data_IF_820750532761
#
_entry.id   IF_820750532761
#
_cell.length_a   1.000
_cell.length_b   1.000
_cell.length_c   1.000
_cell.angle_alpha   90.00
_cell.angle_beta   90.00
_cell.angle_gamma   90.00
#
_symmetry.space_group_name_H-M   'P 1'
#
loop_
_entity.id
_entity.type
_entity.pdbx_description
1 polymer ?
#
# COMPACT_ATOMS: atom_id res chain seq x y z
N UNK A 1 7.16 29.26 -12.28
CA UNK A 1 8.97 29.02 -12.96
C UNK A 1 8.92 30.29 -11.92
N UNK A 2 9.12 30.62 -10.61
CA UNK A 2 9.08 31.14 -9.90
C UNK A 2 10.46 31.64 -9.18
N UNK A 3 11.05 30.14 -8.77
CA UNK A 3 12.03 30.16 -8.04
C UNK A 3 13.70 30.06 -8.95
N UNK A 4 13.72 29.72 -10.01
CA UNK A 4 14.63 30.00 -10.85
C UNK A 4 14.85 31.67 -11.26
N UNK A 5 13.66 31.62 -11.26
CA UNK A 5 14.05 33.74 -11.91
C UNK A 5 14.34 34.50 -10.80
N UNK A 6 13.52 33.97 -9.14
CA UNK A 6 14.06 34.84 -7.73
C UNK A 6 15.75 34.53 -7.78
N UNK A 7 16.24 33.60 -8.29
CA UNK A 7 17.76 32.93 -7.65
C UNK A 7 18.61 33.94 -9.15
N UNK A 8 18.45 33.96 -9.88
CA UNK A 8 18.42 34.68 -11.02
C UNK A 8 18.78 36.31 -11.05
N UNK A 9 17.37 36.98 -10.12
CA UNK A 9 17.79 38.24 -10.41
C UNK A 9 17.80 38.69 -9.07
N UNK A 10 17.68 37.89 -7.94
CA UNK A 10 17.81 38.31 -6.40
C UNK A 10 19.47 37.81 -5.73
N UNK A 11 19.53 37.16 -6.50
CA UNK A 11 21.08 36.46 -6.16
C UNK A 11 22.65 37.14 -6.75
N UNK A 12 23.48 37.03 -5.73
CA UNK A 12 24.77 36.91 -6.52
C UNK A 12 25.66 36.07 -7.73
N UNK A 13 25.73 36.45 -8.75
CA UNK A 13 26.21 35.26 -9.93
C UNK A 13 26.31 34.21 -8.86
N UNK A 14 27.54 33.89 -8.06
CA UNK A 14 28.47 32.61 -7.36
C UNK A 14 26.84 31.95 -7.01
N UNK A 15 26.15 32.50 -6.27
CA UNK A 15 25.05 31.99 -5.70
C UNK A 15 23.97 31.26 -6.32
N UNK A 16 23.50 31.95 -7.36
CA UNK A 16 22.78 32.10 -8.71
C UNK A 16 23.45 30.67 -9.39
N UNK A 17 24.52 30.28 -9.58
CA UNK A 17 25.16 29.14 -10.07
C UNK A 17 25.17 27.76 -9.46
N UNK A 18 25.59 28.25 -7.68
CA UNK A 18 25.36 27.15 -6.93
C UNK A 18 24.00 26.44 -7.05
N UNK A 19 22.76 27.66 -6.88
CA UNK A 19 21.30 27.58 -6.90
C UNK A 19 20.58 26.33 -8.11
N UNK A 20 21.21 26.87 -9.05
CA UNK A 20 20.73 26.76 -10.14
C UNK A 20 20.65 25.57 -10.44
N UNK A 21 22.09 25.21 -10.27
CA UNK A 21 22.97 23.64 -10.29
C UNK A 21 22.07 22.62 -9.26
N UNK A 22 22.37 23.42 -8.23
CA UNK A 22 21.46 22.27 -6.49
C UNK A 22 20.29 22.05 -7.40
N UNK A 23 19.21 22.89 -7.67
CA UNK A 23 17.86 22.97 -7.83
C UNK A 23 17.74 21.65 -9.17
N UNK A 24 18.76 22.21 -10.19
CA UNK A 24 18.43 20.74 -11.04
C UNK A 24 19.14 19.35 -10.71
N UNK A 25 20.31 19.44 -10.09
CA UNK A 25 20.37 18.15 -9.40
C UNK A 25 19.00 17.24 -8.53
N UNK A 26 18.67 18.27 -7.89
CA UNK A 26 17.75 17.89 -6.81
C UNK A 26 16.30 17.33 -7.98
N UNK A 27 15.54 17.88 -9.00
CA UNK A 27 15.13 17.36 -9.90
C UNK A 27 15.35 16.04 -11.00
N UNK A 28 16.81 16.18 -10.85
CA UNK A 28 17.07 15.21 -11.76
C UNK A 28 17.27 13.71 -10.95
N UNK A 29 17.79 13.95 -9.17
CA UNK A 29 17.34 12.95 -8.35
C UNK A 29 15.82 12.83 -8.68
N UNK A 30 14.68 13.06 -8.25
CA UNK A 30 13.40 12.66 -8.18
C UNK A 30 12.84 12.29 -8.94
N UNK A 31 13.28 12.67 -10.50
CA UNK A 31 12.76 12.15 -11.89
C UNK A 31 13.82 10.72 -11.95
N UNK A 32 14.94 10.60 -11.68
CA UNK A 32 15.28 9.34 -11.41
C UNK A 32 14.70 8.21 -10.25
N UNK A 33 14.25 8.68 -9.57
CA UNK A 33 13.96 7.82 -8.17
C UNK A 33 12.48 7.12 -9.02
N UNK A 34 11.89 8.43 -9.77
CA UNK A 34 10.47 8.18 -9.40
C UNK A 34 10.11 6.95 -11.09
N UNK A 35 11.41 7.26 -12.18
CA UNK A 35 11.22 6.31 -13.34
C UNK A 35 11.79 4.97 -12.76
N UNK A 36 13.03 5.07 -12.03
CA UNK A 36 13.29 3.41 -11.70
C UNK A 36 12.51 2.60 -10.66
N UNK A 37 12.02 3.86 -9.94
CA UNK A 37 10.22 3.27 -9.20
C UNK A 37 9.23 2.10 -9.88
N UNK A 38 8.68 3.29 -11.14
CA UNK A 38 8.13 2.27 -12.33
C UNK A 38 8.26 1.81 -13.25
N UNK A 39 10.00 1.89 -13.31
CA UNK A 39 10.80 0.78 -14.07
C UNK A 39 10.33 -0.84 -13.49
N UNK A 40 10.73 -0.52 -12.06
CA UNK A 40 10.57 -1.78 -11.18
C UNK A 40 9.51 -2.74 -10.72
N UNK A 41 8.68 -1.92 -10.87
CA UNK A 41 7.27 -1.71 -10.12
C UNK A 41 6.61 -2.25 -11.70
N UNK A 42 6.82 -2.05 -13.04
CA UNK A 42 6.37 -3.20 -14.41
C UNK A 42 6.98 -4.11 -14.17
N UNK A 43 8.33 -4.24 -14.19
CA UNK A 43 9.08 -5.40 -14.83
C UNK A 43 9.20 -6.27 -13.32
N UNK A 44 8.64 -6.21 -12.34
CA UNK A 44 8.07 -7.48 -11.42
C UNK A 44 7.01 -7.52 -10.98
N UNK A 45 5.95 -6.59 -11.50
CA UNK A 45 4.74 -6.56 -10.85
C UNK A 45 3.85 -7.11 -12.05
N UNK A 46 4.05 -6.27 -13.49
CA UNK A 46 3.36 -6.97 -14.86
C UNK A 46 4.40 -7.51 -15.61
N UNK A 47 5.38 -7.85 -15.63
CA UNK A 47 6.27 -8.49 -16.84
C UNK A 47 6.08 -9.80 -16.32
N UNK A 48 7.09 -9.85 -15.08
CA UNK A 48 7.21 -11.45 -14.10
C UNK A 48 5.57 -12.11 -14.23
N UNK A 49 4.89 -11.28 -13.84
CA UNK A 49 3.37 -11.67 -13.52
C UNK A 49 2.58 -11.96 -15.02
N UNK A 50 2.99 -12.01 -15.88
CA UNK A 50 2.09 -11.73 -16.78
C UNK A 50 2.66 -12.56 -18.31
N UNK A 51 4.06 -12.44 -18.30
CA UNK A 51 4.28 -12.92 -19.40
C UNK A 51 5.32 -14.14 -19.29
N UNK A 52 6.25 -14.10 -17.64
CA UNK A 52 7.02 -14.95 -17.36
C UNK A 52 7.27 -15.18 -15.97
N UNK A 53 6.58 -16.02 -15.17
CA UNK A 53 6.71 -16.35 -13.64
C UNK A 53 8.07 -16.53 -13.57
N UNK A 54 9.17 -17.05 -14.26
CA UNK A 54 10.23 -17.80 -13.93
C UNK A 54 11.50 -16.98 -14.94
N UNK A 55 11.09 -15.16 -14.94
CA UNK A 55 12.40 -14.55 -15.26
C UNK A 55 13.29 -14.73 -14.73
N UNK A 56 14.58 -14.19 -15.13
CA UNK A 56 15.71 -14.36 -14.27
C UNK A 56 16.13 -12.92 -13.90
N UNK A 57 16.68 -12.43 -12.96
CA UNK A 57 17.26 -11.45 -12.55
C UNK A 57 17.58 -10.64 -13.16
N UNK A 58 18.50 -11.28 -14.45
CA UNK A 58 19.13 -10.71 -15.55
C UNK A 58 18.33 -10.38 -16.53
N UNK A 59 17.22 -10.69 -16.47
CA UNK A 59 16.63 -10.61 -17.43
C UNK A 59 15.04 -9.57 -17.29
N UNK A 60 15.55 -9.13 -15.65
CA UNK A 60 14.44 -8.51 -15.22
C UNK A 60 14.89 -7.12 -15.19
N UNK A 61 16.80 -7.11 -15.08
CA UNK A 61 17.80 -6.15 -14.88
C UNK A 61 17.29 -5.21 -16.69
N UNK A 62 17.33 -6.22 -17.66
CA UNK A 62 17.33 -6.13 -18.86
C UNK A 62 16.00 -4.87 -19.38
N UNK A 63 14.80 -5.94 -18.77
CA UNK A 63 13.48 -5.11 -19.08
C UNK A 63 13.39 -3.78 -18.05
N UNK A 64 13.85 -3.65 -17.11
CA UNK A 64 13.87 -2.38 -16.12
C UNK A 64 15.11 -1.63 -17.48
N UNK A 65 15.29 -1.53 -17.72
CA UNK A 65 16.25 -0.50 -18.43
C UNK A 65 15.52 -0.67 -19.97
N UNK A 66 14.52 -1.02 -20.56
CA UNK A 66 14.12 -0.69 -21.22
C UNK A 66 13.13 0.30 -21.21
N UNK A 67 12.25 -0.07 -20.25
CA UNK A 67 11.19 0.82 -19.42
C UNK A 67 11.49 2.17 -18.91
N UNK A 68 12.89 2.16 -18.43
CA UNK A 68 13.49 3.56 -18.14
C UNK A 68 13.63 4.08 -19.38
N UNK A 69 14.14 4.04 -20.45
CA UNK A 69 14.37 4.41 -21.72
C UNK A 69 12.77 4.96 -22.36
N UNK A 70 11.93 3.90 -22.42
CA UNK A 70 10.20 4.23 -22.88
C UNK A 70 9.54 4.70 -22.19
N UNK A 71 9.81 4.78 -20.38
CA UNK A 71 8.93 5.87 -19.69
C UNK A 71 9.65 7.44 -19.49
N UNK A 72 10.85 7.54 -19.78
CA UNK A 72 11.47 8.52 -19.72
C UNK A 72 10.93 9.04 -21.04
N UNK A 73 11.02 8.88 -22.41
CA UNK A 73 10.78 9.08 -23.41
C UNK A 73 9.28 9.74 -23.40
N UNK A 74 8.19 8.99 -22.64
CA UNK A 74 6.92 9.52 -22.90
C UNK A 74 6.93 10.72 -22.23
N UNK A 75 7.80 10.24 -20.56
CA UNK A 75 7.74 11.63 -20.05
C UNK A 75 7.95 13.09 -20.46
N UNK A 76 9.49 12.94 -21.41
CA UNK A 76 9.69 13.69 -22.19
C UNK A 76 8.58 14.38 -23.61
N UNK A 77 8.50 13.79 -23.95
CA UNK A 77 7.30 14.11 -24.52
C UNK A 77 5.99 14.63 -24.36
N UNK A 78 5.33 14.44 -23.57
CA UNK A 78 4.29 14.93 -22.49
C UNK A 78 4.93 16.56 -22.41
N UNK A 79 6.33 16.58 -21.43
CA UNK A 79 6.70 17.65 -21.09
C UNK A 79 6.67 18.86 -22.73
N UNK A 80 7.18 18.33 -23.65
CA UNK A 80 7.16 19.05 -24.60
C UNK A 80 5.82 19.63 -25.55
N UNK A 81 4.68 18.44 -24.99
CA UNK A 81 3.88 19.08 -25.75
C UNK A 81 2.85 19.90 -24.53
N UNK A 82 2.76 19.59 -23.08
CA UNK A 82 1.92 20.58 -22.47
C UNK A 82 2.28 21.99 -22.16
N UNK A 83 1.64 22.35 -22.41
CA UNK A 83 1.79 24.10 -22.57
C UNK A 83 1.53 24.28 -20.48
N UNK A 84 1.16 23.29 -19.36
CA UNK A 84 1.02 23.93 -18.43
C UNK A 84 1.37 23.04 -17.25
N UNK A 85 2.76 23.10 -16.83
CA UNK A 85 3.35 21.63 -15.65
C UNK A 85 2.54 22.07 -14.54
N UNK A 86 1.73 22.84 -13.95
CA UNK A 86 0.70 23.06 -12.80
C UNK A 86 -0.67 22.05 -13.41
N UNK A 87 -0.95 22.48 -14.60
CA UNK A 87 -1.98 21.59 -14.64
C UNK A 87 -1.55 19.86 -15.22
N UNK A 88 -0.81 19.53 -16.00
CA UNK A 88 -0.32 18.18 -15.54
C UNK A 88 -0.15 17.68 -13.97
N UNK A 89 0.78 18.41 -13.44
CA UNK A 89 0.61 18.15 -11.64
C UNK A 89 -0.71 17.91 -10.94
N UNK A 90 -1.97 18.71 -11.51
CA UNK A 90 -2.92 18.13 -10.62
C UNK A 90 -3.75 17.60 -11.20
N UNK A 91 -3.86 17.30 -12.67
CA UNK A 91 -4.86 16.11 -13.31
C UNK A 91 -3.94 14.76 -12.19
N UNK A 92 -2.93 14.77 -12.58
CA UNK A 92 -1.86 13.33 -11.72
C UNK A 92 -2.08 13.25 -10.73
N UNK A 93 -2.21 14.58 -9.98
CA UNK A 93 -2.57 14.58 -8.09
C UNK A 93 -4.25 14.33 -8.03
N UNK A 94 -4.99 14.36 -8.99
CA UNK A 94 -6.29 14.37 -8.88
C UNK A 94 -6.96 12.43 -9.32
N UNK A 95 -6.17 12.44 -10.00
CA UNK A 95 -6.21 10.60 -10.56
C UNK A 95 -6.02 9.84 -8.87
N UNK A 96 -4.75 10.06 -8.68
CA UNK A 96 -4.16 9.67 -7.34
C UNK A 96 -5.19 9.93 -6.23
N UNK A 97 -5.60 11.17 -6.46
CA UNK A 97 -7.02 11.42 -5.12
C UNK A 97 -7.97 10.39 -5.11
N UNK A 98 -8.44 10.64 -6.25
CA UNK A 98 -9.94 9.53 -6.78
C UNK A 98 -9.82 8.02 -6.76
N UNK A 99 -8.76 7.24 -7.26
CA UNK A 99 -8.53 6.09 -7.60
C UNK A 99 -7.75 5.61 -6.35
N UNK A 100 -6.36 5.84 -6.18
CA UNK A 100 -5.37 5.26 -4.99
C UNK A 100 -5.99 5.52 -3.80
N UNK A 101 -6.28 6.68 -3.73
CA UNK A 101 -6.64 6.93 -2.10
C UNK A 101 -7.46 6.08 -1.48
N UNK A 102 -8.69 5.88 -2.13
CA UNK A 102 -9.53 5.45 -1.63
C UNK A 102 -9.76 3.69 -1.51
N UNK A 103 -8.77 3.32 -2.65
CA UNK A 103 -8.61 1.83 -2.90
C UNK A 103 -7.28 1.42 -1.61
N UNK A 104 -6.52 2.64 -1.05
CA UNK A 104 -5.75 2.51 0.06
C UNK A 104 -6.58 2.46 1.31
N UNK A 105 -7.21 3.21 1.68
CA UNK A 105 -8.21 4.11 2.69
C UNK A 105 -8.79 1.80 2.82
N UNK A 106 -9.52 1.24 1.83
CA UNK A 106 -10.54 0.06 2.07
C UNK A 106 -9.74 -0.88 2.55
N UNK A 107 -8.14 -0.86 2.16
CA UNK A 107 -7.33 -2.22 2.39
C UNK A 107 -6.27 -1.84 3.57
N UNK A 108 -6.86 -0.94 3.92
CA UNK A 108 -5.44 -0.18 5.51
C UNK A 108 -6.80 -0.35 6.89
N UNK A 109 -7.86 0.04 6.33
CA UNK A 109 -9.17 0.32 7.35
C UNK A 109 -9.98 -1.01 7.23
N UNK A 110 -10.57 -1.40 6.43
CA UNK A 110 -11.89 -2.16 5.95
C UNK A 110 -11.24 -3.54 6.10
N UNK A 111 -11.55 -4.02 7.37
CA UNK A 111 -11.48 -5.82 7.84
C UNK A 111 -12.63 -6.43 6.68
N UNK A 112 -12.11 -6.87 5.30
CA UNK A 112 -13.00 -7.70 4.32
C UNK A 112 -13.04 -7.07 2.83
N UNK A 113 -11.95 -5.88 2.45
CA UNK A 113 -11.83 -5.64 1.35
C UNK A 113 -11.29 -6.99 0.13
N UNK A 114 -11.59 -7.15 -0.89
CA UNK A 114 -11.12 -7.97 -1.46
C UNK A 114 -11.38 -7.36 -3.23
N UNK A 115 -10.36 -8.13 -3.97
CA UNK A 115 -10.13 -7.64 -5.06
C UNK A 115 -10.98 -7.16 -6.16
N UNK A 116 -12.63 -7.71 -6.35
CA UNK A 116 -13.45 -7.47 -6.66
C UNK A 116 -13.98 -6.46 -6.47
N UNK A 117 -13.98 -6.05 -4.91
CA UNK A 117 -14.29 -4.66 -4.47
C UNK A 117 -13.66 -3.75 -4.78
N UNK A 118 -12.19 -3.44 -4.86
CA UNK A 118 -11.60 -2.90 -5.55
C UNK A 118 -10.77 -2.35 -7.13
N UNK A 119 -11.61 -3.55 -8.08
CA UNK A 119 -12.23 -3.59 -9.10
C UNK A 119 -12.76 -2.23 -9.19
N UNK A 120 -14.19 -3.19 -8.83
CA UNK A 120 -15.36 -2.23 -9.17
C UNK A 120 -15.36 -0.65 -8.44
N UNK A 121 -14.50 -1.14 -7.12
CA UNK A 121 -14.05 1.04 -6.71
C UNK A 121 -13.06 1.65 -7.80
N UNK A 122 -12.14 1.11 -8.38
CA UNK A 122 -11.26 1.48 -9.50
C UNK A 122 -12.37 1.94 -10.87
N UNK A 123 -13.50 1.07 -11.13
CA UNK A 123 -14.21 1.36 -12.42
C UNK A 123 -15.10 2.70 -11.95
N UNK A 124 -15.96 2.79 -10.99
CA UNK A 124 -17.00 3.45 -10.41
C UNK A 124 -16.02 5.04 -10.41
N UNK A 125 -14.50 4.89 -9.69
CA UNK A 125 -14.05 6.81 -9.59
C UNK A 125 -13.42 7.01 -10.62
N UNK A 126 -13.05 5.88 -11.73
CA UNK A 126 -12.43 6.72 -13.44
C UNK A 126 -13.72 6.89 -14.16
N UNK A 127 -15.02 6.50 -13.40
CA UNK A 127 -16.11 6.52 -13.90
C UNK A 127 -17.02 7.88 -14.03
N UNK A 128 -16.62 8.05 -12.80
CA UNK A 128 -17.44 9.42 -11.99
C UNK A 128 -16.43 10.95 -12.28
N UNK A 129 -14.79 10.09 -12.20
CA UNK A 129 -13.83 11.55 -12.42
C UNK A 129 -14.35 11.75 -14.11
N UNK A 130 -14.36 10.89 -15.02
CA UNK A 130 -14.41 11.49 -16.30
C UNK A 130 -15.95 12.12 -16.91
N UNK A 131 -16.89 11.53 -16.14
CA UNK A 131 -18.31 12.28 -16.36
C UNK A 131 -18.60 13.52 -15.50
N UNK A 132 -17.81 13.48 -14.86
CA UNK A 132 -17.79 15.21 -14.42
C UNK A 132 -17.03 16.25 -14.91
N UNK A 133 -16.16 15.24 -16.35
CA UNK A 133 -15.82 16.84 -17.17
C UNK A 133 -14.36 16.70 -16.59
N UNK A 134 -13.10 17.23 -17.58
CA UNK A 134 -11.95 17.21 -17.24
C UNK A 134 -11.82 18.90 -18.22
N UNK A 135 -11.67 20.18 -17.33
CA UNK A 135 -10.73 21.27 -18.31
C UNK A 135 -10.10 20.96 -19.02
N UNK A 136 -9.04 20.44 -18.65
CA UNK A 136 -7.78 20.31 -18.88
C UNK A 136 -7.61 18.98 -20.18
N UNK A 137 -8.39 18.45 -20.15
CA UNK A 137 -8.68 17.21 -21.32
C UNK A 137 -9.74 17.82 -22.42
N UNK A 138 -9.93 19.12 -22.39
CA UNK A 138 -11.50 19.63 -22.78
C UNK A 138 -12.18 18.60 -23.16
N UNK A 139 -12.80 17.77 -21.95
CA UNK A 139 -13.68 16.67 -22.14
C UNK A 139 -15.50 17.51 -21.79
N UNK A 140 -16.04 17.47 -22.48
CA UNK A 140 -17.05 18.10 -22.10
C UNK A 140 -18.00 16.91 -20.94
N UNK A 141 -18.59 17.83 -19.61
CA UNK A 141 -18.99 16.90 -18.49
C UNK A 141 -20.36 16.05 -19.05
N UNK A 142 -20.70 14.82 -18.92
CA UNK A 142 -21.72 13.91 -19.17
C UNK A 142 -22.48 14.15 -17.52
N UNK A 143 -21.90 14.19 -16.38
CA UNK A 143 -22.60 14.25 -15.64
C UNK A 143 -22.86 15.88 -14.59
N UNK A 144 -24.28 16.21 -14.88
CA UNK A 144 -24.36 17.73 -14.55
C UNK A 144 -24.68 17.92 -12.99
N UNK A 145 -23.33 18.05 -12.29
CA UNK A 145 -23.69 18.36 -11.03
C UNK A 145 -24.46 19.53 -10.47
N UNK A 146 -25.36 19.65 -9.58
CA UNK A 146 -26.20 20.77 -8.79
C UNK A 146 -25.06 21.97 -8.70
N UNK A 147 -24.96 23.25 -8.99
CA UNK A 147 -24.85 24.16 -9.03
C UNK A 147 -23.50 24.41 -10.01
N UNK A 148 -24.09 24.19 -11.25
CA UNK A 148 -22.60 24.31 -12.29
C UNK A 148 -22.63 25.94 -12.53
N UNK A 149 -21.46 26.87 -12.98
CA UNK A 149 -21.41 28.16 -13.44
C UNK A 149 -20.86 27.77 -15.36
N UNK A 150 -21.23 28.55 -15.94
CA UNK A 150 -20.42 28.59 -16.66
C UNK A 150 -19.58 29.46 -16.73
N UNK A 151 -18.09 29.53 -16.78
CA UNK A 151 -17.14 30.44 -16.72
C UNK A 151 -16.66 30.48 -17.96
N UNK A 152 -16.62 31.97 -18.86
CA UNK A 152 -15.54 32.04 -19.97
C UNK A 152 -13.88 31.99 -19.52
N UNK A 153 -13.12 31.36 -20.48
CA UNK A 153 -11.79 31.68 -20.31
C UNK A 153 -10.85 32.06 -20.56
N UNK A 154 -11.04 33.52 -21.19
CA UNK A 154 -10.58 33.83 -22.52
C UNK A 154 -8.95 33.75 -22.43
N UNK A 155 -8.24 33.15 -23.10
CA UNK A 155 -6.60 32.58 -23.69
C UNK A 155 -6.27 33.76 -23.85
N UNK A 156 -5.23 34.33 -22.92
CA UNK A 156 -4.34 35.83 -22.98
C UNK A 156 -3.15 35.62 -24.20
N UNK A 157 -3.17 34.60 -25.10
CA UNK A 157 -2.54 34.29 -26.05
C UNK A 157 -3.19 34.35 -27.39
N UNK A 158 -4.16 33.64 -27.34
CA UNK A 158 -4.61 33.23 -28.45
C UNK A 158 -5.75 33.73 -28.43
N UNK A 159 -6.47 34.73 -27.71
CA UNK A 159 -7.88 35.57 -28.32
C UNK A 159 -9.00 34.40 -27.97
N UNK A 160 -8.79 33.08 -27.92
CA UNK A 160 -10.21 31.96 -27.52
C UNK A 160 -10.91 31.98 -26.62
N UNK A 161 -11.86 32.80 -26.67
CA UNK A 161 -12.76 32.10 -25.42
C UNK A 161 -13.37 30.91 -25.23
N UNK A 162 -12.68 30.02 -24.10
CA UNK A 162 -12.75 28.89 -24.24
C UNK A 162 -13.90 28.42 -22.58
N UNK A 163 -15.38 27.86 -23.15
CA UNK A 163 -16.20 27.71 -22.06
C UNK A 163 -15.88 26.49 -21.74
N UNK A 164 -15.68 27.02 -20.14
CA UNK A 164 -15.35 25.80 -19.29
C UNK A 164 -16.58 25.77 -18.20
N UNK A 165 -17.52 24.41 -18.06
CA UNK A 165 -18.38 24.48 -16.89
C UNK A 165 -17.84 24.42 -15.50
N UNK A 166 -17.26 25.18 -14.74
CA UNK A 166 -17.05 24.93 -13.29
C UNK A 166 -18.14 24.99 -12.52
N UNK A 167 -17.75 23.15 -12.35
CA UNK A 167 -18.54 22.72 -11.42
C UNK A 167 -18.14 23.34 -9.31
N UNK A 168 -19.05 24.32 -8.95
CA UNK A 168 -19.26 24.62 -7.44
C UNK A 168 -18.73 23.47 -6.83
N UNK A 169 -19.89 22.41 -6.59
CA UNK A 169 -19.85 21.17 -5.70
C UNK A 169 -18.31 20.93 -5.75
N UNK A 170 -18.23 19.96 -4.56
CA UNK A 170 -16.91 19.90 -4.33
C UNK A 170 -17.30 17.77 -4.96
N UNK A 171 -16.88 17.58 -6.57
CA UNK A 171 -17.31 16.92 -7.24
C UNK A 171 -16.10 15.83 -7.08
N UNK A 172 -14.86 16.28 -6.79
CA UNK A 172 -13.39 15.03 -6.82
C UNK A 172 -13.80 14.61 -5.49
N UNK A 173 -14.65 15.02 -4.24
CA UNK A 173 -14.07 14.64 -2.89
C UNK A 173 -15.07 13.55 -2.99
N UNK A 174 -16.87 14.03 -3.55
CA UNK A 174 -18.13 13.29 -3.99
C UNK A 174 -17.65 11.90 -4.74
N UNK A 175 -16.80 12.20 -5.97
CA UNK A 175 -16.17 11.34 -6.67
C UNK A 175 -15.35 10.20 -5.76
N UNK A 176 -14.47 10.44 -4.70
CA UNK A 176 -13.62 9.78 -3.94
C UNK A 176 -14.44 8.64 -2.90
N UNK A 177 -15.33 9.60 -2.75
CA UNK A 177 -16.37 9.15 -1.60
C UNK A 177 -17.28 7.68 -2.29
N UNK A 178 -17.82 8.40 -3.46
CA UNK A 178 -18.58 7.31 -4.04
C UNK A 178 -17.99 5.98 -4.64
N UNK A 179 -16.25 6.01 -4.86
CA UNK A 179 -15.42 5.23 -5.32
C UNK A 179 -14.90 4.38 -4.12
N UNK A 180 -15.41 4.63 -2.47
CA UNK A 180 -14.85 4.17 -1.52
C UNK A 180 -15.96 3.49 -1.00
N UNK A 181 -16.94 4.16 -1.42
CA UNK A 181 -18.27 3.56 -0.73
C UNK A 181 -18.24 2.14 -1.37
N UNK A 182 -18.79 2.01 -2.88
CA UNK A 182 -18.27 1.31 -3.97
C UNK A 182 -18.01 0.12 -3.63
N UNK A 183 -16.18 0.63 -3.42
CA UNK A 183 -15.52 -0.77 -2.61
C UNK A 183 -15.65 -1.29 -1.78
N UNK A 184 -16.16 -0.79 -0.82
CA UNK A 184 -16.85 -0.90 0.40
C UNK A 184 -17.84 -2.32 0.56
N UNK A 185 -18.88 -1.68 -0.30
CA UNK A 185 -20.07 -2.29 -0.68
C UNK A 185 -19.95 -3.77 -1.37
N UNK A 186 -19.39 -3.53 -2.35
CA UNK A 186 -19.07 -4.53 -3.30
C UNK A 186 -18.28 -5.56 -3.22
N UNK A 187 -17.46 -5.57 -2.32
CA UNK A 187 -16.33 -5.91 -1.19
C UNK A 187 -17.22 -6.98 0.07
N UNK A 188 -18.40 -6.05 0.75
CA UNK A 188 -18.76 -7.24 1.85
C UNK A 188 -20.26 -8.03 0.82
N UNK A 189 -20.52 -7.72 -0.39
CA UNK A 189 -21.81 -7.72 -1.23
C UNK A 189 -21.12 -9.31 -1.74
N UNK A 190 -19.89 -9.11 -1.84
CA UNK A 190 -18.80 -10.45 -2.80
C UNK A 190 -18.96 -11.11 -1.52
N UNK A 191 -18.22 -11.08 -0.21
CA UNK A 191 -18.34 -11.65 0.66
C UNK A 191 -19.45 -12.22 1.22
N UNK A 192 -20.68 -11.64 1.56
CA UNK A 192 -21.76 -12.53 1.65
C UNK A 192 -22.49 -13.08 0.57
N UNK A 193 -22.47 -13.07 -0.94
CA UNK A 193 -22.32 -14.09 -1.42
C UNK A 193 -21.36 -15.34 -1.54
N UNK A 194 -20.44 -14.92 -1.63
CA UNK A 194 -19.66 -16.32 -0.99
C UNK A 194 -20.23 -17.44 -0.12
N UNK A 195 -20.39 -16.21 1.32
CA UNK A 195 -20.87 -17.09 2.31
C UNK A 195 -22.53 -17.49 1.96
N UNK A 196 -23.21 -17.07 1.28
CA UNK A 196 -24.61 -17.65 1.43
C UNK A 196 -24.56 -19.02 0.21
N UNK A 197 -23.60 -19.39 0.24
CA UNK A 197 -23.39 -20.56 -1.12
C UNK A 197 -24.49 -20.66 -2.65
N UNK A 198 -24.35 -19.23 -3.03
CA UNK A 198 -25.06 -18.79 -4.11
C UNK A 198 -23.99 -19.32 -5.68
N UNK A 199 -23.02 -18.90 -5.11
CA UNK A 199 -22.08 -18.61 -6.60
C UNK A 199 -21.24 -19.51 -6.43
N UNK A 200 -21.21 -20.60 -7.09
CA UNK A 200 -19.98 -21.90 -7.26
C UNK A 200 -18.68 -21.49 -7.49
N UNK A 201 -17.49 -22.27 -6.73
CA UNK A 201 -16.46 -21.99 -6.82
C UNK A 201 -15.49 -21.36 -8.20
N UNK A 202 -16.05 -22.25 -9.38
CA UNK A 202 -15.17 -21.62 -10.48
C UNK A 202 -15.46 -20.29 -10.91
N UNK A 203 -16.73 -18.97 -10.30
CA UNK A 203 -15.65 -17.73 -10.68
C UNK A 203 -15.45 -17.29 -9.48
N UNK A 204 -14.37 -17.23 -9.00
CA UNK A 204 -13.05 -16.86 -7.86
C UNK A 204 -11.67 -16.32 -9.14
N UNK A 205 -12.30 -15.93 -10.14
CA UNK A 205 -10.96 -15.86 -11.63
C UNK A 205 -9.80 -15.01 -10.78
N UNK A 206 -10.19 -14.23 -9.45
CA UNK A 206 -9.14 -13.46 -8.95
C UNK A 206 -8.32 -14.04 -7.97
N UNK A 207 -8.80 -15.00 -7.44
CA UNK A 207 -8.47 -16.02 -6.42
C UNK A 207 -8.52 -14.49 -4.59
N UNK A 208 -9.57 -13.90 -5.01
CA UNK A 208 -9.60 -12.64 -3.99
C UNK A 208 -10.08 -13.24 -2.73
N UNK A 209 -10.92 -14.62 -2.84
CA UNK A 209 -11.42 -14.51 -1.36
C UNK A 209 -10.97 -16.13 -0.73
N UNK A 210 -11.01 -17.10 -1.67
CA UNK A 210 -10.47 -18.58 -1.34
C UNK A 210 -8.34 -18.70 -1.07
N UNK A 211 -7.74 -17.74 -1.84
CA UNK A 211 -6.40 -17.70 -1.25
C UNK A 211 -6.22 -17.39 -0.09
N UNK A 212 -7.30 -16.37 0.22
CA UNK A 212 -6.84 -15.79 2.03
C UNK A 212 -7.45 -16.97 3.38
N UNK A 213 -8.33 -17.62 2.48
CA UNK A 213 -8.74 -18.89 3.31
C UNK A 213 -7.91 -19.72 3.53
N UNK A 214 -7.84 -20.54 2.49
CA UNK A 214 -7.03 -21.67 2.18
C UNK A 214 -5.55 -21.16 2.58
N UNK A 215 -4.84 -19.57 2.06
CA UNK A 215 -4.05 -19.56 3.13
C UNK A 215 -3.86 -19.58 4.43
N UNK A 216 -5.05 -19.24 5.42
CA UNK A 216 -5.09 -19.18 6.57
C UNK A 216 -5.17 -20.42 7.27
N UNK A 217 -6.04 -21.33 6.65
CA UNK A 217 -6.00 -23.05 6.97
C UNK A 217 -4.26 -23.68 6.78
N UNK A 218 -3.67 -23.26 5.37
CA UNK A 218 -2.56 -23.80 5.58
C UNK A 218 -1.62 -23.14 6.49
N UNK A 219 -1.92 -22.29 6.81
CA UNK A 219 -0.75 -21.62 7.87
C UNK A 219 -1.23 -22.25 9.44
N UNK A 220 -2.21 -22.28 9.56
CA UNK A 220 -2.58 -23.19 10.78
C UNK A 220 -2.19 -24.59 10.71
N UNK A 221 -2.89 -25.29 9.69
CA UNK A 221 -2.05 -26.33 9.53
C UNK A 221 -0.84 -26.87 9.45
N UNK A 222 -0.04 -26.20 9.14
CA UNK A 222 1.08 -25.85 9.48
C UNK A 222 1.81 -25.69 11.02
N UNK A 223 1.05 -24.64 11.06
CA UNK A 223 1.12 -24.85 12.49
C UNK A 223 1.41 -25.61 13.75
N UNK A 224 0.10 -26.14 13.73
CA UNK A 224 -0.86 -27.21 14.35
C UNK A 224 0.58 -28.62 13.97
N UNK A 225 1.15 -28.60 12.61
CA UNK A 225 1.66 -30.02 12.10
C UNK A 225 3.00 -29.60 12.95
N UNK A 226 3.22 -28.54 12.51
CA UNK A 226 4.71 -28.30 13.40
C UNK A 226 4.64 -28.26 14.81
N UNK A 227 3.86 -28.31 15.65
CA UNK A 227 3.43 -28.08 16.58
C UNK A 227 3.54 -29.69 17.40
N UNK A 228 2.52 -30.77 16.62
CA UNK A 228 3.01 -32.06 16.51
C UNK A 228 3.98 -32.93 16.23
N UNK A 229 4.89 -32.28 15.12
CA UNK A 229 6.22 -33.01 14.59
C UNK A 229 7.39 -31.81 15.61
N UNK A 230 6.38 -31.20 16.79
CA UNK A 230 7.69 -31.42 17.80
C UNK A 230 7.97 -32.73 18.43
N UNK A 231 8.55 -33.16 17.73
CA UNK A 231 8.51 -34.64 18.45
C UNK A 231 9.31 -35.09 19.92
N UNK A 232 8.25 -35.22 20.90
CA UNK A 232 8.12 -35.63 22.34
C UNK A 232 9.70 -36.16 22.55
N UNK A 233 10.52 -36.68 21.54
CA UNK A 233 11.86 -37.30 21.51
C UNK A 233 13.10 -36.52 21.44
N UNK A 234 12.97 -34.91 20.70
CA UNK A 234 13.41 -33.65 20.79
C UNK A 234 13.79 -32.89 22.05
N UNK A 235 12.77 -33.31 23.24
CA UNK A 235 12.95 -32.71 24.83
C UNK A 235 14.57 -33.29 25.10
N UNK A 236 15.65 -32.69 24.79
CA UNK A 236 16.47 -32.67 25.65
C UNK A 236 16.18 -33.02 27.09
N UNK A 237 17.11 -34.42 27.77
CA UNK A 237 17.45 -34.14 29.00
C UNK A 237 17.48 -32.84 29.60
N UNK A 238 16.58 -31.91 30.30
CA UNK A 238 17.36 -30.81 31.17
C UNK A 238 18.39 -31.45 31.97
N UNK A 239 19.68 -31.34 31.81
CA UNK A 239 20.91 -31.61 32.37
C UNK A 239 20.12 -30.57 33.54
N UNK A 240 19.90 -30.95 34.90
CA UNK A 240 19.83 -30.45 36.03
C UNK A 240 21.38 -29.37 36.35
N UNK A 241 21.62 -28.61 35.97
CA UNK A 241 22.82 -28.04 36.64
C UNK A 241 23.03 -28.07 37.71
N UNK A 242 24.23 -28.40 38.03
CA UNK A 242 24.97 -29.27 39.45
C UNK A 242 24.69 -28.15 40.20
N UNK A 243 24.16 -27.36 40.85
CA UNK A 243 24.39 -26.07 41.89
C UNK A 243 24.14 -27.19 43.21
N UNK A 244 25.44 -28.04 43.25
CA UNK A 244 25.87 -28.47 43.93
C UNK A 244 27.41 -28.47 44.30
N UNK A 245 27.17 -26.81 44.61
CA UNK A 245 28.55 -26.51 45.24
C UNK A 245 27.75 -24.46 45.34
N UNK A 246 28.12 -24.19 46.80
CA UNK A 246 27.47 -22.76 47.21
C UNK A 246 26.32 -22.70 47.82
N UNK A 247 25.43 -23.85 48.18
CA UNK A 247 24.64 -24.15 49.20
C UNK A 247 24.79 -24.62 50.92
N UNK A 248 26.58 -24.18 50.88
CA UNK A 248 26.97 -23.88 52.42
C UNK A 248 27.50 -23.29 52.88
N UNK A 249 27.15 -21.68 53.00
CA UNK A 249 27.79 -20.76 53.13
C UNK A 249 26.95 -19.60 54.43
N UNK A 250 25.38 -19.84 53.69
CA UNK A 250 24.76 -18.69 53.91
C UNK A 250 23.47 -19.75 54.63
N UNK A 251 22.78 -20.15 55.62
CA UNK A 251 22.27 -20.79 56.05
C UNK A 251 21.96 -20.68 57.74
N UNK A 252 21.86 -19.37 58.59
CA UNK A 252 21.62 -19.13 59.74
C UNK A 252 21.02 -20.14 60.29
N UNK A 253 21.51 -21.20 61.37
CA UNK A 253 20.89 -22.51 61.95
C UNK A 253 20.50 -21.71 63.26
N UNK A 254 19.19 -20.91 63.42
CA UNK A 254 18.46 -20.34 64.19
C UNK A 254 16.92 -20.13 64.11
N UNK A 255 16.81 -20.64 62.99
CA UNK A 255 14.63 -20.75 63.16
C UNK A 255 14.38 -22.18 62.48
N UNK A 256 13.54 -22.98 63.09
CA UNK A 256 13.23 -24.12 63.01
C UNK A 256 14.00 -25.37 62.96
N UNK A 257 14.47 -25.61 64.29
CA UNK A 257 14.38 -26.67 64.98
C UNK A 257 12.73 -26.94 65.33
N UNK A 258 12.13 -28.45 64.55
CA UNK A 258 11.32 -29.28 65.08
C UNK A 258 10.69 -29.95 64.44
N UNK A 259 11.68 -31.12 64.26
CA UNK A 259 11.05 -32.99 64.15
C UNK A 259 10.48 -33.49 62.67
N UNK A 260 10.65 -34.31 62.53
CA UNK A 260 10.52 -35.07 61.62
C UNK A 260 9.27 -36.31 61.69
N UNK A 261 8.79 -37.08 60.94
CA UNK A 261 7.87 -37.79 60.34
C UNK A 261 7.76 -39.19 61.33
N UNK A 262 6.61 -39.39 61.13
CA UNK A 262 6.32 -40.96 61.54
C UNK A 262 5.15 -41.37 62.96
N UNK A 263 3.93 -42.00 62.53
CA UNK A 263 3.22 -42.71 63.38
C UNK A 263 4.13 -44.02 63.41
N UNK A 264 3.12 -45.11 64.30
CA UNK A 264 2.38 -44.77 65.38
C UNK A 264 2.94 -45.64 66.44
N UNK A 265 2.73 -45.32 68.00
CA UNK A 265 2.29 -46.57 69.26
C UNK A 265 3.25 -47.74 69.12
N UNK A 266 3.64 -47.81 70.58
CA UNK A 266 3.46 -48.33 71.56
C UNK A 266 4.64 -49.11 72.56
N UNK A 267 4.67 -48.52 74.04
CA UNK A 267 4.93 -49.30 74.93
C UNK A 267 6.25 -49.43 75.61
N UNK A 268 6.37 -48.51 76.73
CA UNK A 268 6.86 -49.44 78.15
C UNK A 268 8.21 -49.43 78.60
N UNK A 269 8.65 -48.35 79.69
CA UNK A 269 9.31 -48.50 80.75
C UNK A 269 10.29 -49.55 80.99
N UNK A 270 11.28 -48.90 81.03
CA UNK A 270 11.99 -49.09 83.27
C UNK A 270 13.84 -48.69 82.53
N UNK A 271 13.93 -48.18 84.22
CA UNK A 271 15.39 -47.98 84.73
C UNK A 271 16.17 -46.95 84.77
#
# INVERSE_FOLDING_TARGET
MILPIVLQHLCPSYISFFGLGAVSAAVMSSADSSILSASSMFARNIYQLAFRQSASDREIVWVMRLTIFVFGGLATAMALLTGSVYGLWYMSSDLVYIIIFPQLLSVLFVKGTNTYGSVAGYIFGLLLRIGGGEPYLKLPPFIYYPGWVTQERIHHVTGDVEHFIQQRFPFKTMSMLASFLANVAFSYLTKYLFESGTFSHKYDFLDAVVSKHSKEIMDKDTLVSSQENIILSELAPVNQVLGASLAGTFINSEALSDDEDSSPEAFHNKH
#
